data_IF_877476489559
#
_entry.id   IF_877476489559
#
_cell.length_a   1.000
_cell.length_b   1.000
_cell.length_c   1.000
_cell.angle_alpha   90.00
_cell.angle_beta   90.00
_cell.angle_gamma   90.00
#
_symmetry.space_group_name_H-M   'P 1'
#
loop_
_entity.id
_entity.type
_entity.pdbx_description
1 polymer ?
#
# COMPACT_ATOMS: atom_id res chain seq x y z
N UNK A 1 10.52 22.54 4.67
CA UNK A 1 11.26 21.91 5.93
C UNK A 1 11.24 20.37 5.09
N UNK A 2 12.57 19.83 5.31
CA UNK A 2 12.55 18.99 4.71
C UNK A 2 12.89 17.58 5.94
N UNK A 3 11.93 17.14 6.18
CA UNK A 3 11.80 16.29 7.01
C UNK A 3 12.61 14.65 6.87
N UNK A 4 14.20 14.48 7.79
CA UNK A 4 14.65 13.13 7.70
C UNK A 4 14.70 11.82 8.26
N UNK A 5 13.94 12.30 9.38
CA UNK A 5 13.02 11.09 10.38
C UNK A 5 12.19 11.51 11.58
N UNK A 6 11.51 10.73 11.71
CA UNK A 6 10.62 10.99 12.65
C UNK A 6 10.49 10.23 13.85
N UNK A 7 9.43 9.89 14.48
CA UNK A 7 9.26 9.40 15.56
C UNK A 7 7.55 9.39 16.12
N UNK A 8 7.20 7.96 15.76
CA UNK A 8 5.53 8.33 15.34
C UNK A 8 5.37 8.17 17.32
N UNK A 9 4.50 8.56 17.49
CA UNK A 9 3.74 8.22 19.28
C UNK A 9 2.66 7.34 19.14
N UNK A 10 2.79 6.31 20.63
CA UNK A 10 1.71 5.83 20.96
C UNK A 10 1.72 4.41 19.96
N UNK A 11 0.58 4.38 19.49
CA UNK A 11 0.04 3.15 18.49
C UNK A 11 0.64 3.59 17.23
N UNK A 12 1.27 4.45 16.60
CA UNK A 12 1.25 4.88 15.04
C UNK A 12 2.31 4.05 14.51
N UNK A 13 2.18 4.16 13.21
CA UNK A 13 3.16 3.34 12.73
C UNK A 13 3.40 3.54 11.05
N UNK A 14 4.39 4.39 11.01
CA UNK A 14 4.90 4.66 9.42
C UNK A 14 5.47 3.59 8.49
N UNK A 15 4.83 3.73 7.05
CA UNK A 15 5.24 2.70 6.48
C UNK A 15 5.24 3.51 5.69
N UNK A 16 6.25 2.41 4.22
CA UNK A 16 6.56 3.33 2.94
C UNK A 16 4.98 3.36 2.26
N UNK A 17 4.88 4.35 1.03
CA UNK A 17 3.54 4.26 0.12
C UNK A 17 4.09 4.07 -1.45
N UNK A 18 4.38 3.08 -1.51
CA UNK A 18 4.45 2.27 -2.79
C UNK A 18 3.49 2.06 -3.39
N UNK A 19 4.13 2.24 -5.06
CA UNK A 19 2.31 1.95 -5.61
C UNK A 19 2.67 1.29 -6.59
N UNK A 20 1.93 1.15 -7.22
CA UNK A 20 1.98 -0.23 -8.48
C UNK A 20 2.70 0.42 -9.53
N UNK A 21 3.52 0.00 -10.46
CA UNK A 21 3.66 1.03 -11.49
C UNK A 21 2.96 1.08 -12.76
N UNK A 22 2.82 2.30 -13.74
CA UNK A 22 1.61 3.09 -14.05
C UNK A 22 1.13 1.44 -15.21
N UNK A 23 2.44 0.74 -15.70
CA UNK A 23 2.06 -0.60 -16.92
C UNK A 23 2.21 -1.44 -16.03
N UNK A 24 2.13 -1.69 -14.89
CA UNK A 24 2.22 -3.06 -13.92
C UNK A 24 0.82 -3.72 -14.72
N UNK A 25 1.44 -5.09 -14.68
CA UNK A 25 0.53 -6.10 -15.53
C UNK A 25 0.71 -7.64 -15.49
N UNK A 26 -0.68 -7.94 -15.04
CA UNK A 26 -0.87 -9.09 -14.92
C UNK A 26 -1.35 -10.17 -16.04
N UNK A 27 -0.55 -11.23 -16.34
CA UNK A 27 -1.25 -11.99 -17.47
C UNK A 27 -1.39 -11.19 -18.52
N UNK A 28 -0.30 -10.35 -18.93
CA UNK A 28 0.19 -9.50 -19.97
C UNK A 28 -1.33 -8.74 -20.43
N UNK A 29 -2.12 -8.51 -19.24
CA UNK A 29 -3.05 -7.12 -19.14
C UNK A 29 -2.67 -6.09 -18.07
N UNK A 30 -2.94 -5.09 -18.19
CA UNK A 30 -2.21 -3.81 -17.26
C UNK A 30 -3.68 -4.31 -16.41
N UNK A 31 -3.09 -4.45 -14.72
CA UNK A 31 -3.78 -4.98 -13.99
C UNK A 31 -4.26 -3.58 -13.39
N UNK A 32 -5.80 -3.80 -12.68
CA UNK A 32 -6.45 -2.90 -12.21
C UNK A 32 -5.75 -2.22 -11.40
N UNK A 33 -4.56 -2.99 -10.74
CA UNK A 33 -3.87 -2.14 -9.74
C UNK A 33 -2.49 -1.50 -9.76
N UNK A 34 -2.53 -1.11 -11.37
CA UNK A 34 -1.77 -0.47 -11.50
C UNK A 34 -1.99 1.57 -11.13
N UNK A 35 -0.95 1.67 -10.66
CA UNK A 35 -1.10 3.28 -10.58
C UNK A 35 -1.75 3.28 -8.91
N UNK A 36 -1.99 2.25 -8.09
CA UNK A 36 -2.52 2.21 -6.84
C UNK A 36 -1.78 1.80 -5.66
N UNK A 37 -2.01 2.08 -4.97
CA UNK A 37 -1.37 1.72 -3.70
C UNK A 37 -0.93 0.15 -3.40
N UNK A 38 0.27 0.00 -2.96
CA UNK A 38 0.56 -1.55 -2.69
C UNK A 38 0.31 -2.18 -1.22
N UNK A 39 -0.48 -3.51 -1.49
CA UNK A 39 -1.20 -3.51 0.04
C UNK A 39 -0.47 -4.19 0.96
N UNK A 40 1.44 -4.94 0.61
CA UNK A 40 2.54 -4.85 1.32
C UNK A 40 3.26 -3.19 0.89
N UNK A 41 3.65 -3.18 2.02
CA UNK A 41 4.43 -1.99 2.45
C UNK A 41 5.23 -1.82 4.08
N UNK A 42 6.69 -1.14 3.55
CA UNK A 42 7.85 -1.29 4.50
C UNK A 42 7.65 -0.47 5.74
N UNK A 43 7.62 -1.09 6.99
CA UNK A 43 8.12 -0.16 8.22
C UNK A 43 8.93 0.42 8.22
N UNK A 44 8.88 1.29 8.49
CA UNK A 44 9.88 2.72 8.43
C UNK A 44 10.09 3.36 10.15
N UNK A 45 9.05 3.68 10.88
CA UNK A 45 8.92 3.48 12.42
C UNK A 45 8.03 3.27 12.84
N UNK A 46 8.22 3.12 14.04
CA UNK A 46 7.03 2.72 14.87
C UNK A 46 6.94 3.22 16.50
N UNK A 47 5.54 3.96 16.84
CA UNK A 47 5.39 4.17 18.13
C UNK A 47 5.76 3.25 19.11
N UNK A 48 6.07 3.76 20.50
CA UNK A 48 6.68 3.20 21.70
C UNK A 48 5.78 2.07 22.25
N UNK A 49 4.21 2.32 21.93
CA UNK A 49 3.58 1.20 22.39
C UNK A 49 2.95 0.17 21.46
N UNK A 50 3.90 0.35 20.26
CA UNK A 50 3.67 -0.84 19.32
C UNK A 50 4.21 -2.35 19.71
N UNK A 51 3.21 -3.41 19.59
CA UNK A 51 4.65 -4.61 19.78
C UNK A 51 4.47 -5.61 19.08
N UNK A 52 5.39 -6.39 18.86
CA UNK A 52 5.70 -7.01 17.91
C UNK A 52 5.89 -6.24 15.81
N UNK A 53 5.97 -5.22 15.78
CA UNK A 53 6.27 -5.01 14.75
C UNK A 53 7.21 -4.21 15.25
N UNK A 54 8.39 -3.89 14.23
CA UNK A 54 9.75 -3.36 14.17
C UNK A 54 10.28 -2.63 12.72
N UNK A 55 10.91 -1.76 12.91
CA UNK A 55 11.26 -1.25 11.91
C UNK A 55 12.37 -2.31 10.42
N UNK A 56 11.80 -1.92 9.37
CA UNK A 56 12.14 -2.88 8.49
C UNK A 56 11.08 -4.14 7.75
N UNK A 57 9.95 -4.31 8.92
CA UNK A 57 9.59 -5.49 8.95
C UNK A 57 8.45 -5.07 7.30
N UNK A 58 7.80 -5.90 6.58
CA UNK A 58 6.67 -5.91 5.44
C UNK A 58 5.40 -6.85 6.07
N UNK A 59 4.38 -5.36 5.94
CA UNK A 59 3.98 -5.56 6.31
C UNK A 59 2.33 -5.79 5.68
N UNK A 60 1.56 -6.06 5.97
CA UNK A 60 -0.08 -5.86 4.64
C UNK A 60 -0.95 -5.21 5.32
N UNK A 61 -1.59 -4.29 4.43
CA UNK A 61 -2.16 -2.77 5.28
C UNK A 61 -3.48 -3.00 4.81
N UNK A 62 -4.81 -2.76 5.71
CA UNK A 62 -5.84 -2.32 5.38
C UNK A 62 -6.19 -1.89 5.06
N UNK A 63 -6.39 -0.41 3.93
CA UNK A 63 -6.73 0.80 3.91
C UNK A 63 -8.53 0.72 4.41
N UNK A 64 -8.99 -0.07 4.95
CA UNK A 64 -10.45 -0.17 4.64
C UNK A 64 -11.20 1.35 4.93
N UNK A 65 -10.35 1.95 6.15
CA UNK A 65 -10.93 2.46 7.10
C UNK A 65 -10.59 4.16 6.41
N UNK A 66 -9.57 4.18 5.51
CA UNK A 66 -9.13 5.28 4.50
C UNK A 66 -10.07 5.41 3.46
N UNK A 67 -11.19 4.73 2.90
CA UNK A 67 -11.40 4.81 1.37
C UNK A 67 -12.38 5.83 1.47
N UNK A 68 -12.38 6.97 0.42
CA UNK A 68 -13.20 7.72 0.03
C UNK A 68 -14.30 6.64 -0.69
N UNK A 69 -15.56 6.82 -0.95
CA UNK A 69 -16.84 6.61 -1.50
C UNK A 69 -17.19 7.47 -2.03
N UNK A 70 -17.84 6.61 -3.18
CA UNK A 70 -18.64 7.85 -4.10
C UNK A 70 -19.82 6.97 -4.94
N UNK A 71 -21.51 7.54 -4.78
CA UNK A 71 -22.00 7.13 -5.24
C UNK A 71 -21.90 7.19 -6.96
N UNK A 72 -22.82 5.86 -7.66
CA UNK A 72 -22.81 7.16 -9.05
C UNK A 72 -24.51 6.71 -8.78
N UNK A 73 -24.51 8.20 -9.10
CA UNK A 73 -25.77 8.88 -9.66
C UNK A 73 -26.43 8.33 -10.49
N UNK A 74 -26.80 7.76 -11.25
CA UNK A 74 -27.45 7.13 -12.12
C UNK A 74 -28.77 7.25 -11.96
N UNK A 75 -29.40 7.33 -11.30
CA UNK A 75 -30.13 7.91 -11.05
C UNK A 75 -31.52 7.03 -11.67
N UNK A 76 -31.68 6.59 -12.22
CA UNK A 76 -32.67 5.84 -12.90
C UNK A 76 -33.32 4.82 -12.10
N UNK A 77 -32.48 3.97 -10.96
CA UNK A 77 -32.64 3.28 -10.29
C UNK A 77 -32.57 3.49 -9.39
N UNK A 78 -32.78 3.76 -8.32
CA UNK A 78 -31.87 4.56 -6.88
C UNK A 78 -31.84 3.00 -6.24
N UNK A 79 -32.38 1.58 -6.40
CA UNK A 79 -32.19 0.53 -5.89
C UNK A 79 -30.93 -0.14 -6.26
N UNK A 80 -30.55 0.20 -7.20
CA UNK A 80 -29.21 -0.48 -8.24
C UNK A 80 -28.43 0.65 -7.59
N UNK A 81 -28.23 1.83 -7.21
CA UNK A 81 -27.19 2.71 -6.50
C UNK A 81 -26.72 2.45 -5.87
N UNK A 82 -27.19 1.39 -4.65
CA UNK A 82 -26.60 1.53 -3.75
C UNK A 82 -26.02 0.48 -4.31
N UNK A 83 -25.73 -0.22 -5.59
CA UNK A 83 -25.18 -1.37 -5.09
C UNK A 83 -23.29 -0.92 -6.28
N UNK A 84 -23.65 0.35 -6.43
CA UNK A 84 -22.60 0.86 -7.54
C UNK A 84 -21.89 2.30 -7.07
N UNK A 85 -21.66 1.63 -5.68
CA UNK A 85 -20.53 2.35 -4.54
C UNK A 85 -19.38 1.77 -5.02
N UNK A 86 -18.69 3.09 -5.58
CA UNK A 86 -16.84 2.73 -5.54
C UNK A 86 -16.40 3.50 -4.80
N UNK A 87 -15.02 2.47 -4.59
CA UNK A 87 -13.92 3.50 -3.84
C UNK A 87 -13.24 4.40 -4.86
N UNK A 88 -13.43 5.89 -4.76
CA UNK A 88 -12.47 6.45 -5.89
C UNK A 88 -10.81 7.29 -5.18
N UNK A 89 -10.89 6.83 -4.02
CA UNK A 89 -9.41 7.16 -3.62
C UNK A 89 -9.77 6.84 -2.03
N UNK A 90 -8.55 7.28 -1.21
CA UNK A 90 -8.32 6.68 0.30
C UNK A 90 -7.64 8.33 0.90
N UNK A 91 -8.43 8.69 1.71
CA UNK A 91 -7.96 9.81 2.12
C UNK A 91 -7.00 9.28 3.73
N UNK A 92 -5.88 8.82 3.17
CA UNK A 92 -4.45 8.69 4.19
C UNK A 92 -3.50 9.65 4.40
N UNK A 93 -3.24 9.88 5.73
CA UNK A 93 -2.79 11.11 6.32
C UNK A 93 -1.00 10.43 5.53
N UNK A 94 -0.40 11.44 5.08
CA UNK A 94 1.18 10.96 4.04
C UNK A 94 2.06 12.41 4.32
N UNK A 95 2.94 11.69 4.29
CA UNK A 95 4.39 12.48 4.98
C UNK A 95 5.28 12.00 4.15
N UNK A 96 5.97 12.89 3.61
CA UNK A 96 7.16 13.03 2.35
C UNK A 96 8.62 12.88 3.70
N UNK A 97 9.02 11.28 3.65
CA UNK A 97 10.17 11.29 5.01
C UNK A 97 12.05 11.41 4.35
N UNK A 98 12.68 12.37 4.17
CA UNK A 98 13.68 11.84 3.37
C UNK A 98 13.78 11.94 1.64
N UNK A 99 12.63 12.21 1.37
CA UNK A 99 12.43 12.26 -0.03
C UNK A 99 11.44 11.28 -0.11
N UNK A 100 11.14 10.42 0.73
CA UNK A 100 9.95 9.32 -0.09
C UNK A 100 8.97 9.58 0.39
N UNK A 101 7.96 9.26 0.04
CA UNK A 101 6.62 9.17 0.15
C UNK A 101 6.35 7.88 1.14
N UNK A 102 5.87 8.45 2.30
CA UNK A 102 5.58 7.66 3.61
C UNK A 102 3.92 7.67 3.85
N UNK A 103 2.93 6.51 5.01
CA UNK A 103 1.82 6.60 5.09
C UNK A 103 2.16 6.95 6.51
N UNK A 104 0.82 7.46 7.55
CA UNK A 104 0.96 7.64 8.34
C UNK A 104 -0.03 7.00 9.14
N UNK A 105 0.00 5.45 9.87
CA UNK A 105 -1.15 4.86 9.97
C UNK A 105 -1.10 4.37 11.64
N UNK A 106 -2.32 3.78 12.04
CA UNK A 106 -2.36 3.04 13.49
C UNK A 106 -1.93 1.27 12.73
N UNK A 107 -1.52 0.80 14.36
CA UNK A 107 -0.89 -0.30 14.21
C UNK A 107 -2.33 -0.91 13.52
N UNK A 108 -3.72 -0.93 13.94
CA UNK A 108 -5.01 -1.09 13.93
C UNK A 108 -5.12 -1.60 12.17
N UNK A 109 -4.50 -0.58 11.53
CA UNK A 109 -4.46 -0.77 9.84
C UNK A 109 -3.52 -1.80 9.60
N UNK A 110 -2.62 -2.64 10.29
CA UNK A 110 -1.90 -3.35 9.70
C UNK A 110 -2.70 -4.64 9.72
N UNK A 111 -2.40 -5.51 8.79
CA UNK A 111 -3.06 -6.96 9.10
C UNK A 111 -1.88 -7.96 9.31
N UNK A 112 -1.26 -7.80 9.17
CA UNK A 112 -0.34 -9.12 9.00
C UNK A 112 1.28 -8.57 9.13
N UNK A 113 1.94 -9.38 9.99
CA UNK A 113 3.72 -9.19 8.96
C UNK A 113 3.67 -10.22 8.48
N UNK A 114 4.36 -10.23 6.95
CA UNK A 114 4.76 -11.49 5.96
C UNK A 114 6.36 -11.76 6.54
N UNK A 115 6.41 -12.96 7.10
CA UNK A 115 7.51 -13.50 7.74
C UNK A 115 8.70 -14.36 6.94
N UNK A 116 7.51 -14.91 5.72
CA UNK A 116 8.37 -15.30 4.51
C UNK A 116 7.60 -15.23 3.42
N UNK A 117 8.59 -15.47 2.02
CA UNK A 117 8.31 -14.95 0.79
C UNK A 117 9.18 -15.00 -0.15
N UNK A 118 8.59 -15.27 -1.49
CA UNK A 118 9.55 -15.61 -2.92
C UNK A 118 8.96 -14.21 -3.40
N UNK A 119 10.23 -13.77 -4.12
CA UNK A 119 10.22 -12.02 -4.97
C UNK A 119 9.33 -12.47 -5.96
N UNK A 120 8.16 -12.92 -6.70
CA UNK A 120 7.67 -13.38 -7.44
C UNK A 120 7.20 -12.49 -7.99
N UNK A 121 6.72 -11.05 -7.79
CA UNK A 121 6.93 -9.98 -8.31
C UNK A 121 8.15 -9.21 -9.33
N UNK A 122 9.04 -9.36 -8.42
CA UNK A 122 10.37 -9.00 -8.65
C UNK A 122 10.58 -10.00 -10.08
N UNK A 123 10.52 -11.16 -10.19
CA UNK A 123 10.83 -11.89 -11.09
C UNK A 123 10.25 -12.04 -12.33
N UNK A 124 8.79 -11.02 -12.58
CA UNK A 124 8.13 -10.57 -13.05
C UNK A 124 8.64 -9.19 -14.24
N UNK A 125 9.62 -8.84 -13.26
CA UNK A 125 10.16 -7.65 -13.73
C UNK A 125 11.15 -7.81 -14.00
N UNK A 126 11.83 -9.02 -13.81
CA UNK A 126 13.18 -9.42 -14.22
C UNK A 126 13.38 -10.01 -15.43
N UNK A 127 12.05 -10.69 -15.56
CA UNK A 127 11.79 -11.13 -16.76
C UNK A 127 12.26 -10.32 -18.32
N UNK A 128 12.06 -9.33 -17.57
CA UNK A 128 12.41 -8.25 -18.75
C UNK A 128 13.96 -7.76 -18.87
N UNK A 129 14.43 -8.06 -17.61
CA UNK A 129 15.98 -8.17 -18.11
C UNK A 129 16.13 -9.42 -17.41
N UNK A 130 16.66 -10.10 -18.22
CA UNK A 130 17.05 -11.46 -17.72
C UNK A 130 17.96 -11.74 -17.10
N UNK A 131 18.28 -11.81 -16.47
CA UNK A 131 18.67 -13.07 -16.04
C UNK A 131 18.98 -13.16 -14.98
N UNK A 132 19.01 -12.67 -14.74
CA UNK A 132 18.94 -13.45 -14.02
C UNK A 132 19.10 -14.58 -14.02
N UNK A 133 19.07 -14.31 -13.92
CA UNK A 133 18.98 -15.41 -14.10
C UNK A 133 19.00 -16.00 -13.46
N UNK A 134 18.35 -15.74 -13.40
CA UNK A 134 18.64 -16.23 -13.13
C UNK A 134 18.54 -17.23 -13.25
N UNK A 135 18.70 -16.59 -12.83
CA UNK A 135 19.02 -17.74 -12.68
C UNK A 135 19.56 -18.43 -12.25
N UNK A 136 19.38 -18.21 -12.77
CA UNK A 136 19.45 -19.19 -12.53
C UNK A 136 19.74 -19.92 -11.77
#
# INVERSE_FOLDING_TARGET
>A
MNIKKIKPLFTAVVVTANIYPRDYKEHNIISPKANKLKEYQRVIAVGDTCRGIKEGDLVCIDLSSYAQWKYKKNSVKSDMEELNNEIVGYNIPQIKIDGQDCMYLDIRDIKYIVQDYDNEENEEQTIITPNKSMIL
#
